data_IF_431664820965
#
_entry.id   IF_431664820965
#
_cell.length_a   1.000
_cell.length_b   1.000
_cell.length_c   1.000
_cell.angle_alpha   90.00
_cell.angle_beta   90.00
_cell.angle_gamma   90.00
#
_symmetry.space_group_name_H-M   'P 1'
#
loop_
_entity.id
_entity.type
_entity.pdbx_description
1 polymer ?
#
# COMPACT_ATOMS: atom_id res chain seq x y z
N UNK A 1 12.79 13.53 4.29
CA UNK A 1 12.02 13.20 3.01
C UNK A 1 10.66 14.32 4.13
N UNK A 2 9.78 14.63 3.41
CA UNK A 2 8.14 15.54 3.70
C UNK A 2 7.69 14.05 3.30
N UNK A 3 7.05 13.71 4.18
CA UNK A 3 5.83 12.80 3.89
C UNK A 3 4.77 13.70 4.44
N UNK A 4 3.34 13.67 4.20
CA UNK A 4 1.91 14.21 4.15
C UNK A 4 0.88 12.97 4.05
N UNK A 5 -0.10 12.38 5.02
CA UNK A 5 -0.67 11.29 5.21
C UNK A 5 -2.31 12.29 4.74
N UNK A 6 -3.00 11.67 3.89
CA UNK A 6 -4.54 12.20 3.79
C UNK A 6 -5.35 10.51 3.45
N UNK A 7 -6.30 10.96 4.32
CA UNK A 7 -7.52 10.13 4.15
C UNK A 7 -8.07 10.52 2.38
N UNK A 8 -8.54 9.41 1.74
CA UNK A 8 -9.10 9.03 0.41
C UNK A 8 -9.96 7.55 0.64
N UNK A 9 -10.54 7.38 -0.01
CA UNK A 9 -11.94 6.24 -0.26
C UNK A 9 -12.71 6.63 0.70
N UNK A 10 -13.09 7.62 0.86
CA UNK A 10 -14.50 8.00 1.58
C UNK A 10 -14.49 7.18 2.86
N UNK A 11 -15.63 6.66 3.15
CA UNK A 11 -15.97 5.51 4.48
C UNK A 11 -14.90 4.25 4.39
N UNK A 12 -13.72 4.15 3.57
CA UNK A 12 -12.63 3.56 4.18
C UNK A 12 -11.85 3.76 4.58
N UNK A 13 -11.31 5.30 4.19
CA UNK A 13 -10.51 5.89 4.95
C UNK A 13 -8.68 5.31 4.62
N UNK A 14 -8.94 5.29 3.59
CA UNK A 14 -7.62 4.32 3.00
C UNK A 14 -6.70 5.59 3.24
N UNK A 15 -5.22 5.79 3.83
CA UNK A 15 -4.21 6.03 4.15
C UNK A 15 -3.40 6.12 2.63
N UNK A 16 -3.56 7.76 1.89
CA UNK A 16 -2.54 7.94 1.11
C UNK A 16 -1.95 8.66 1.19
N UNK A 17 -0.64 8.60 0.91
CA UNK A 17 0.66 9.13 1.36
C UNK A 17 1.32 9.79 0.16
N UNK A 18 1.42 11.17 0.12
CA UNK A 18 2.08 12.19 -0.32
C UNK A 18 3.73 12.56 -0.17
N UNK A 19 4.37 12.35 -0.99
CA UNK A 19 6.12 11.92 -0.57
C UNK A 19 6.65 13.40 -1.42
N UNK A 20 7.29 14.46 -0.78
CA UNK A 20 7.88 15.40 -1.58
C UNK A 20 7.28 15.85 -2.51
N UNK A 21 5.38 16.19 -2.67
CA UNK A 21 4.52 15.84 -3.62
C UNK A 21 4.82 15.79 -4.51
N UNK A 22 5.32 14.97 -5.11
CA UNK A 22 5.51 14.50 -6.44
C UNK A 22 5.40 12.71 -6.76
N UNK A 23 5.61 12.11 -5.37
CA UNK A 23 5.78 10.28 -5.29
C UNK A 23 4.48 10.37 -4.71
N UNK A 24 3.14 9.55 -4.67
CA UNK A 24 1.92 8.76 -4.31
C UNK A 24 2.20 7.49 -3.62
N UNK A 25 1.99 7.40 -2.28
CA UNK A 25 1.81 5.98 -1.80
C UNK A 25 0.57 5.15 -2.09
N UNK A 26 -0.35 4.42 -2.76
CA UNK A 26 -1.90 3.95 -2.76
C UNK A 26 -2.82 5.48 -2.91
N UNK A 27 -2.74 5.74 -4.46
CA UNK A 27 -3.97 6.77 -4.55
C UNK A 27 -5.48 6.13 -4.20
N UNK A 28 -6.03 6.40 -3.30
CA UNK A 28 -7.32 6.35 -3.06
C UNK A 28 -8.03 7.41 -3.71
N UNK A 29 -9.31 7.02 -3.98
CA UNK A 29 -10.16 8.25 -4.70
C UNK A 29 -10.26 9.60 -3.70
N UNK A 30 -10.40 10.61 -4.51
CA UNK A 30 -10.36 12.05 -3.82
C UNK A 30 -8.76 12.57 -3.76
N UNK A 31 -7.92 11.63 -4.13
CA UNK A 31 -6.74 12.21 -3.59
C UNK A 31 -6.12 13.39 -5.03
N UNK A 32 -7.14 14.01 -5.87
CA UNK A 32 -7.12 15.17 -7.10
C UNK A 32 -7.33 16.29 -6.30
N UNK A 33 -7.53 16.17 -4.93
CA UNK A 33 -8.31 17.33 -3.56
C UNK A 33 -6.56 17.99 -3.48
N UNK A 34 -5.66 17.35 -3.07
CA UNK A 34 -4.43 17.34 -2.90
C UNK A 34 -3.02 17.54 -4.08
N UNK A 35 -3.81 16.88 -4.96
CA UNK A 35 -3.04 17.37 -6.20
C UNK A 35 -2.84 17.83 -7.26
N UNK A 36 -2.64 18.79 -7.80
CA UNK A 36 -2.94 19.05 -9.24
C UNK A 36 -2.81 18.18 -10.09
N UNK A 37 -4.17 18.44 -11.24
CA UNK A 37 -4.11 17.62 -12.52
C UNK A 37 -2.88 17.84 -13.59
N UNK A 38 -2.09 19.02 -13.16
CA UNK A 38 -1.25 18.79 -14.60
C UNK A 38 -0.01 18.62 -14.12
N UNK A 39 0.29 18.64 -12.39
CA UNK A 39 1.67 17.93 -12.32
C UNK A 39 1.54 16.75 -12.29
N UNK A 40 2.86 16.15 -13.15
CA UNK A 40 3.29 15.06 -13.18
C UNK A 40 3.50 14.13 -11.70
N UNK A 41 3.38 12.96 -11.56
CA UNK A 41 3.49 12.42 -10.29
C UNK A 41 4.03 10.72 -10.60
N UNK A 42 4.62 10.17 -9.56
CA UNK A 42 5.57 8.67 -9.24
C UNK A 42 4.40 8.17 -8.67
N UNK A 43 3.75 7.33 -8.50
CA UNK A 43 3.03 6.10 -7.90
C UNK A 43 3.51 5.23 -7.79
N UNK A 44 3.91 4.60 -6.37
CA UNK A 44 3.94 3.06 -5.88
C UNK A 44 2.59 2.63 -5.51
N UNK A 45 2.50 1.41 -5.56
CA UNK A 45 1.44 -0.11 -4.83
C UNK A 45 1.84 -0.33 -4.34
N UNK A 46 1.37 -0.32 -3.21
CA UNK A 46 1.42 -1.71 -1.70
C UNK A 46 1.30 -2.69 -2.39
N UNK A 47 -0.26 -2.62 -2.87
CA UNK A 47 -1.05 -3.42 -3.48
C UNK A 47 -2.14 -2.95 -4.34
N UNK A 48 -2.53 -3.90 -5.33
CA UNK A 48 -3.88 -3.47 -6.17
C UNK A 48 -5.78 -3.65 -5.98
N UNK A 49 -6.30 -3.44 -4.52
CA UNK A 49 -7.37 -3.36 -4.48
C UNK A 49 -7.81 -1.69 -4.48
N UNK A 50 -9.02 -1.70 -5.30
CA UNK A 50 -10.05 -0.72 -5.19
C UNK A 50 -9.45 0.47 -4.76
N UNK A 51 -9.86 0.39 -3.46
CA UNK A 51 -9.56 1.06 -2.71
C UNK A 51 -7.86 2.12 -2.54
N UNK A 52 -6.71 1.81 -3.01
CA UNK A 52 -5.84 2.24 -2.83
C UNK A 52 -5.44 2.54 -4.26
N UNK A 53 -6.24 2.48 -5.64
CA UNK A 53 -6.02 2.51 -7.05
C UNK A 53 -6.76 3.36 -7.83
N UNK A 54 -8.40 3.48 -6.82
CA UNK A 54 -9.26 4.20 -7.82
C UNK A 54 -8.75 6.02 -7.54
N UNK A 55 -8.04 6.15 -7.10
CA UNK A 55 -7.72 7.86 -7.22
C UNK A 55 -6.21 8.01 -8.63
N UNK A 56 -6.22 6.64 -9.19
CA UNK A 56 -5.59 6.99 -10.60
C UNK A 56 -5.38 7.88 -11.33
N UNK A 57 -7.31 7.17 -11.67
CA UNK A 57 -8.11 8.41 -12.26
C UNK A 57 -8.02 9.77 -12.76
N UNK A 58 -7.13 10.17 -11.48
CA UNK A 58 -7.44 11.90 -10.76
C UNK A 58 -5.86 12.51 -11.08
N UNK A 59 -5.22 11.72 -11.37
CA UNK A 59 -3.77 12.04 -11.35
C UNK A 59 -3.08 12.11 -12.62
N UNK A 60 -1.86 12.70 -13.01
CA UNK A 60 -1.40 12.86 -13.78
C UNK A 60 0.21 11.77 -13.98
N UNK A 61 -0.27 10.38 -14.22
CA UNK A 61 0.86 9.69 -13.33
C UNK A 61 1.65 9.49 -14.65
N UNK A 62 3.11 9.56 -14.26
CA UNK A 62 4.34 9.96 -15.12
C UNK A 62 5.03 8.08 -15.30
N UNK A 63 4.69 7.85 -14.37
CA UNK A 63 5.33 6.65 -13.79
C UNK A 63 4.37 5.54 -12.89
N UNK A 64 4.12 4.21 -13.13
CA UNK A 64 3.31 3.58 -11.87
C UNK A 64 4.36 2.27 -11.77
N UNK A 65 4.42 1.81 -10.28
CA UNK A 65 5.51 0.82 -10.01
C UNK A 65 4.36 0.11 -8.94
N UNK A 66 4.22 -1.21 -8.97
CA UNK A 66 3.65 -2.15 -8.46
C UNK A 66 4.03 -3.89 -8.52
N UNK A 67 3.77 -4.59 -7.74
CA UNK A 67 4.47 -5.83 -7.87
C UNK A 67 4.02 -6.71 -8.85
N UNK A 68 5.02 -7.73 -9.64
CA UNK A 68 3.86 -7.91 -11.07
C UNK A 68 2.98 -9.24 -10.60
N UNK A 69 2.92 -9.65 -9.75
CA UNK A 69 2.28 -10.51 -9.08
C UNK A 69 0.18 -9.74 -8.80
N UNK A 70 0.62 -7.87 -8.67
CA UNK A 70 -0.95 -7.77 -8.39
C UNK A 70 -0.89 -7.23 -9.92
N UNK A 71 -0.52 -7.15 -11.10
CA UNK A 71 -0.85 -6.43 -12.21
C UNK A 71 -1.84 -7.02 -12.58
N UNK A 72 -2.21 -8.04 -12.48
CA UNK A 72 -3.76 -9.08 -12.87
C UNK A 72 -4.99 -8.52 -12.16
N UNK A 73 -4.56 -7.91 -10.79
CA UNK A 73 -5.62 -7.60 -10.09
C UNK A 73 -5.61 -6.24 -10.48
N UNK A 74 -4.81 -5.77 -10.94
CA UNK A 74 -4.40 -3.93 -11.37
C UNK A 74 -5.34 -3.80 -12.34
N UNK A 75 -5.57 -4.82 -13.20
CA UNK A 75 -6.04 -4.45 -14.74
C UNK A 75 -7.60 -5.24 -14.54
N UNK A 76 -7.75 -6.04 -13.42
CA UNK A 76 -9.36 -6.40 -13.64
C UNK A 76 -10.18 -5.95 -12.23
N UNK A 77 -11.01 -5.76 -12.65
CA UNK A 77 -12.20 -4.93 -12.07
C UNK A 77 -13.01 -5.59 -11.01
N UNK A 78 -12.87 -7.18 -11.28
CA UNK A 78 -13.54 -8.05 -10.96
C UNK A 78 -12.63 -8.25 -9.45
N UNK A 79 -11.34 -8.62 -10.01
CA UNK A 79 -10.22 -9.13 -8.98
C UNK A 79 -9.66 -8.01 -8.18
N UNK A 80 -9.80 -7.04 -8.35
CA UNK A 80 -9.86 -5.83 -7.59
C UNK A 80 -10.77 -5.00 -6.53
N UNK A 81 -12.17 -6.06 -6.76
CA UNK A 81 -13.19 -5.57 -6.36
C UNK A 81 -13.45 -4.39 -6.56
N UNK A 82 -13.42 -3.78 -7.53
CA UNK A 82 -13.66 -2.34 -8.09
C UNK A 82 -15.39 -2.44 -8.61
N UNK A 83 -15.39 -3.61 -9.48
CA UNK A 83 -16.57 -3.93 -10.04
C UNK A 83 -17.38 -3.62 -9.33
N UNK A 84 -17.52 -4.61 -8.03
CA UNK A 84 -18.83 -4.66 -6.42
C UNK A 84 -19.07 -3.47 -5.99
N UNK A 85 -18.09 -2.38 -6.16
CA UNK A 85 -18.56 -1.01 -5.60
C UNK A 85 -19.04 0.01 -6.40
N UNK A 86 -19.46 -1.03 -7.72
CA UNK A 86 -19.85 0.16 -8.94
C UNK A 86 -19.54 1.24 -9.78
N UNK A 87 -17.97 0.82 -9.38
CA UNK A 87 -16.69 1.91 -10.10
C UNK A 87 -15.86 1.24 -10.43
N UNK A 88 -16.15 0.65 -11.56
CA UNK A 88 -14.96 -0.61 -12.16
C UNK A 88 -13.54 0.21 -12.96
N UNK A 89 -12.96 -0.04 -12.50
CA UNK A 89 -11.22 0.57 -12.66
C UNK A 89 -10.30 -0.50 -12.90
N UNK A 90 -9.66 -0.04 -14.41
CA UNK A 90 -8.60 -1.13 -14.83
C UNK A 90 -7.64 -0.21 -14.86
N UNK A 91 -5.64 -0.39 -14.50
CA UNK A 91 -5.07 0.44 -15.14
C UNK A 91 -4.35 -0.09 -16.34
N UNK A 92 -4.70 -0.04 -17.34
CA UNK A 92 -3.86 -0.56 -18.74
C UNK A 92 -2.84 0.20 -19.27
N UNK A 93 -2.24 1.13 -18.51
CA UNK A 93 -1.05 2.18 -19.25
C UNK A 93 0.34 1.27 -18.32
N UNK A 94 1.41 1.83 -19.22
CA UNK A 94 2.78 0.77 -18.36
C UNK A 94 2.97 1.47 -16.83
N UNK A 95 3.16 0.12 -16.49
CA UNK A 95 3.74 0.07 -15.33
C UNK A 95 5.27 -0.55 -15.39
N UNK A 96 6.01 -0.31 -14.08
CA UNK A 96 7.43 -1.12 -13.79
C UNK A 96 7.26 -1.71 -12.45
N UNK A 97 8.22 -3.10 -12.51
CA UNK A 97 8.35 -4.01 -11.27
C UNK A 97 9.01 -2.71 -10.04
N UNK A 98 8.18 -3.13 -9.01
CA UNK A 98 8.48 -1.94 -7.69
C UNK A 98 10.01 -2.61 -7.28
N UNK A 99 9.96 -3.88 -7.57
CA UNK A 99 11.45 -4.52 -6.47
C UNK A 99 12.59 -4.48 -7.30
N UNK A 100 12.52 -3.67 -8.38
CA UNK A 100 13.87 -3.43 -9.43
C UNK A 100 14.62 -2.30 -9.11
N UNK A 101 13.59 -1.13 -8.28
CA UNK A 101 13.52 0.14 -8.40
C UNK A 101 14.07 0.65 -7.14
N UNK A 102 12.67 0.26 -5.70
CA UNK A 102 12.63 0.27 -4.78
C UNK A 102 13.11 -0.68 -3.51
N UNK A 103 13.58 0.01 -1.97
CA UNK A 103 13.88 -0.84 -1.31
C UNK A 103 12.18 -1.74 -0.96
N UNK A 104 11.75 -3.02 -1.20
CA UNK A 104 10.50 -3.12 -0.91
C UNK A 104 10.97 -4.77 -0.12
N UNK A 105 9.92 -5.15 0.50
CA UNK A 105 10.00 -6.20 1.12
C UNK A 105 8.15 -7.09 0.84
N UNK A 106 8.80 -7.99 -0.45
CA UNK A 106 7.14 -9.04 -1.02
C UNK A 106 6.50 -9.45 0.75
N UNK A 107 5.43 -9.12 0.85
CA UNK A 107 4.58 -9.48 1.68
C UNK A 107 3.30 -10.31 1.51
N UNK A 108 3.24 -11.40 0.31
CA UNK A 108 2.07 -11.77 0.18
C UNK A 108 1.19 -12.18 1.01
N UNK A 109 0.07 -12.38 1.13
CA UNK A 109 -1.30 -12.90 2.28
C UNK A 109 -2.12 -11.79 1.65
N UNK A 110 -2.41 -10.91 1.87
CA UNK A 110 -3.15 -10.20 1.19
C UNK A 110 -3.76 -10.02 0.16
N UNK A 111 -3.39 -9.42 -0.74
CA UNK A 111 -2.84 -10.00 -1.94
C UNK A 111 -1.45 -10.38 -2.51
N UNK A 112 -1.59 -11.59 -4.00
CA UNK A 112 -0.43 -11.93 -3.77
C UNK A 112 1.19 -10.94 -4.28
N UNK A 113 0.63 -10.14 -4.22
CA UNK A 113 2.18 -8.94 -4.55
C UNK A 113 1.74 -7.62 -3.73
N UNK A 114 1.21 -8.05 -2.63
CA UNK A 114 1.00 -7.53 -1.87
C UNK A 114 2.90 -7.04 -1.26
N UNK A 115 2.71 -5.83 -0.91
CA UNK A 115 4.53 -5.22 -0.04
C UNK A 115 4.63 -4.14 0.59
N UNK A 116 5.76 -4.34 1.47
CA UNK A 116 6.06 -3.07 2.24
C UNK A 116 7.23 -2.54 1.55
N UNK A 117 7.02 -1.04 1.38
CA UNK A 117 7.76 -0.28 0.50
C UNK A 117 9.18 0.64 1.65
N UNK A 118 9.85 0.46 1.85
CA UNK A 118 10.84 1.15 2.92
C UNK A 118 11.55 2.14 1.77
N UNK A 119 11.49 3.61 2.87
CA UNK A 119 11.95 4.75 2.59
C UNK A 119 12.12 5.45 3.57
N UNK A 120 13.57 5.60 3.64
CA UNK A 120 14.23 6.29 4.58
C UNK A 120 13.73 6.18 6.31
N UNK A 121 13.08 6.53 6.88
CA UNK A 121 12.78 6.47 8.23
C UNK A 121 11.05 5.72 8.41
N UNK A 122 10.42 5.73 6.94
CA UNK A 122 9.14 4.94 7.16
C UNK A 122 8.81 3.76 5.97
N UNK A 123 7.95 2.80 6.92
CA UNK A 123 7.52 1.42 6.22
C UNK A 123 6.11 1.85 5.73
N UNK A 124 5.57 1.70 4.65
CA UNK A 124 4.60 2.05 3.98
C UNK A 124 4.09 0.21 3.92
N UNK A 125 3.41 -0.37 5.00
CA UNK A 125 2.88 -1.58 5.26
C UNK A 125 1.53 -2.03 4.27
N UNK A 126 0.84 -1.18 3.60
CA UNK A 126 -0.20 -1.56 3.28
C UNK A 126 -1.11 -2.18 4.06
N UNK A 127 -1.63 -3.22 3.20
CA UNK A 127 -3.18 -3.88 4.33
C UNK A 127 -2.21 -5.31 4.76
N UNK A 128 -0.57 -5.21 4.77
CA UNK A 128 0.47 -6.19 5.40
C UNK A 128 0.22 -5.87 6.52
N UNK A 129 0.36 -4.81 7.36
CA UNK A 129 0.58 -4.69 8.53
C UNK A 129 -0.12 -3.45 9.71
N UNK A 130 -0.92 -3.74 10.27
CA UNK A 130 -1.60 -2.30 11.33
C UNK A 130 -1.02 -2.13 12.52
N UNK A 131 -1.15 -1.09 13.10
CA UNK A 131 -1.05 -0.73 14.24
C UNK A 131 -0.92 -1.52 15.46
N UNK A 132 -2.37 -2.00 15.20
CA UNK A 132 -2.64 -3.78 16.28
C UNK A 132 -3.02 -4.47 15.91
N UNK A 133 -3.05 -4.79 14.75
CA UNK A 133 -3.82 -5.52 13.57
C UNK A 133 -3.09 -5.96 12.13
N UNK A 134 -3.72 -6.47 11.16
CA UNK A 134 -2.70 -7.21 9.85
C UNK A 134 -4.32 -7.08 9.01
N UNK A 135 -4.30 -6.81 7.78
CA UNK A 135 -5.03 -6.36 6.98
C UNK A 135 -5.54 -8.10 6.69
N UNK A 136 -6.85 -7.99 6.46
CA UNK A 136 -7.66 -9.25 5.73
C UNK A 136 -6.88 -10.59 5.18
N UNK A 137 -7.57 -11.50 4.79
CA UNK A 137 -7.17 -12.56 4.01
C UNK A 137 -7.41 -13.72 3.46
N UNK A 138 -8.88 -13.49 3.91
CA UNK A 138 -9.93 -14.17 2.94
C UNK A 138 -10.64 -13.75 1.62
N UNK A 139 -10.15 -12.41 1.19
CA UNK A 139 -10.81 -12.23 -0.46
C UNK A 139 -9.98 -13.04 -0.90
N UNK A 140 -10.41 -13.29 -2.76
CA UNK A 140 -9.63 -13.61 -3.24
C UNK A 140 -8.49 -13.66 -3.68
N UNK A 141 -7.54 -14.02 -3.60
CA UNK A 141 -5.86 -13.71 -4.00
C UNK A 141 -5.18 -13.48 -2.36
N UNK A 142 -5.94 -13.67 -1.12
CA UNK A 142 -5.64 -13.49 0.44
C UNK A 142 -5.48 -15.09 0.46
N UNK A 143 -4.31 -15.38 1.56
CA UNK A 143 -3.98 -16.85 2.45
C UNK A 143 -2.96 -15.97 3.50
N UNK A 144 -3.59 -16.89 4.26
CA UNK A 144 -3.31 -16.75 5.70
C UNK A 144 -2.04 -17.10 6.19
N UNK A 145 -1.82 -18.53 5.54
CA UNK A 145 -0.50 -19.34 5.73
C UNK A 145 0.37 -18.32 4.74
N UNK A 146 0.59 -17.71 3.41
CA UNK A 146 1.58 -16.86 3.45
C UNK A 146 1.59 -15.18 3.91
N UNK A 147 0.87 -14.60 4.66
CA UNK A 147 0.61 -13.61 5.68
C UNK A 147 1.28 -14.14 6.43
N UNK A 148 1.17 -14.98 7.25
CA UNK A 148 2.02 -15.75 8.53
C UNK A 148 3.65 -16.08 8.44
N UNK A 149 3.87 -16.04 6.70
CA UNK A 149 5.38 -16.36 6.71
C UNK A 149 5.80 -14.74 6.15
N UNK A 150 5.30 -13.80 5.68
CA UNK A 150 5.07 -12.47 5.60
C UNK A 150 5.29 -11.72 6.98
N UNK A 151 4.85 -11.90 7.77
CA UNK A 151 4.80 -11.48 9.27
C UNK A 151 6.18 -11.64 10.07
N UNK A 152 6.11 -12.50 9.68
CA UNK A 152 7.75 -13.28 10.46
C UNK A 152 8.88 -13.03 9.39
N UNK A 153 8.95 -12.52 8.42
CA UNK A 153 10.07 -12.32 7.24
C UNK A 153 9.71 -10.61 8.08
N UNK A 154 9.02 -9.92 8.08
CA UNK A 154 8.40 -8.41 8.42
C UNK A 154 8.99 -8.30 9.73
N UNK A 155 8.64 -9.35 10.67
CA UNK A 155 9.27 -9.16 12.00
C UNK A 155 10.96 -9.17 11.89
N UNK A 156 11.11 -9.94 11.70
CA UNK A 156 12.82 -9.88 11.76
C UNK A 156 13.55 -9.02 10.82
N UNK A 157 13.08 -8.51 10.17
CA UNK A 157 13.55 -7.04 9.69
C UNK A 157 13.19 -5.81 10.37
N UNK A 158 11.81 -5.54 11.08
CA UNK A 158 11.79 -4.96 11.45
C UNK A 158 12.71 -4.60 13.35
N UNK A 159 12.85 -5.60 13.72
CA UNK A 159 14.39 -5.76 14.65
C UNK A 159 15.40 -5.28 14.13
N UNK A 160 15.90 -5.01 12.90
CA UNK A 160 17.12 -4.48 12.59
C UNK A 160 17.14 -3.32 12.11
N UNK A 161 16.08 -2.37 12.34
CA UNK A 161 15.47 -1.00 12.33
C UNK A 161 15.67 -0.20 13.92
N UNK A 162 15.98 0.97 13.71
CA UNK A 162 15.42 2.23 14.46
C UNK A 162 14.04 1.52 14.92
N UNK A 163 14.09 2.07 16.51
CA UNK A 163 12.53 1.60 17.38
C UNK A 163 11.63 2.75 16.93
N UNK A 164 12.32 4.14 16.51
CA UNK A 164 11.27 5.14 15.83
C UNK A 164 11.23 4.81 14.51
N UNK A 165 11.28 3.92 13.85
CA UNK A 165 11.16 4.10 12.45
C UNK A 165 9.83 3.88 12.59
N UNK A 166 8.57 4.65 11.29
CA UNK A 166 7.54 4.63 11.32
C UNK A 166 6.69 3.72 10.00
N UNK A 167 5.70 2.93 11.25
CA UNK A 167 4.62 2.23 10.47
C UNK A 167 3.78 2.91 8.98
N UNK A 168 3.35 2.78 8.52
CA UNK A 168 2.86 3.88 7.71
C UNK A 168 1.94 2.67 6.85
N UNK A 169 0.34 2.17 7.65
CA UNK A 169 -0.24 1.43 7.50
C UNK A 169 -1.44 1.56 6.11
N UNK A 170 -1.70 1.27 5.27
CA UNK A 170 -2.91 1.35 3.92
C UNK A 170 -4.21 1.82 4.53
N UNK A 171 -4.75 1.30 6.24
CA UNK A 171 -5.62 2.07 6.78
C UNK A 171 -5.26 2.14 8.56
N UNK A 172 -5.97 3.06 8.85
CA UNK A 172 -5.69 3.32 10.96
C UNK A 172 -5.10 4.01 10.97
N UNK A 173 -4.25 4.14 12.04
CA UNK A 173 -3.23 4.89 12.54
C UNK A 173 -1.80 4.55 12.59
N UNK A 174 -0.58 5.30 12.45
CA UNK A 174 0.30 5.04 12.65
C UNK A 174 1.05 4.36 13.75
N UNK A 175 1.70 4.25 13.74
CA UNK A 175 2.87 3.66 14.67
C UNK A 175 4.54 3.67 14.45
N UNK A 176 5.22 3.24 15.48
CA UNK A 176 6.53 2.87 15.55
C UNK A 176 6.56 2.04 15.91
N UNK A 177 7.90 1.66 15.27
CA UNK A 177 8.19 0.24 15.41
C UNK A 177 8.41 -0.49 17.07
N UNK A 178 8.75 0.35 17.78
CA UNK A 178 8.51 -0.24 19.04
C UNK A 178 6.70 -0.18 19.45
N UNK A 179 6.33 0.64 19.68
CA UNK A 179 5.17 0.38 19.73
C UNK A 179 3.87 -0.88 18.88
N UNK A 180 4.38 -0.98 17.51
CA UNK A 180 3.34 -1.79 17.11
C UNK A 180 3.89 -2.81 17.13
N UNK A 181 5.33 -3.28 17.57
CA UNK A 181 6.19 -4.77 18.00
C UNK A 181 5.51 -5.17 19.60
N UNK A 182 5.01 -4.17 20.58
CA UNK A 182 4.63 -4.29 21.92
C UNK A 182 2.85 -4.52 21.55
N UNK A 183 2.29 -4.20 21.39
CA UNK A 183 0.83 -4.13 20.95
C UNK A 183 0.06 -5.19 19.86
N UNK A 184 0.82 -5.30 18.79
CA UNK A 184 0.53 -5.71 17.60
C UNK A 184 0.59 -7.27 17.65
N UNK A 185 -1.11 -8.40 18.31
CA UNK A 185 -0.63 -9.27 18.86
C UNK A 185 -0.21 -10.79 17.64
N UNK A 186 0.32 -10.10 16.56
CA UNK A 186 0.36 -11.46 15.25
C UNK A 186 1.95 -11.32 14.88
N UNK A 187 2.31 -10.31 15.35
CA UNK A 187 3.95 -9.94 16.17
C UNK A 187 4.61 -10.84 16.89
N UNK A 188 3.54 -11.72 17.42
CA UNK A 188 4.52 -11.94 19.06
C UNK A 188 4.43 -13.78 18.94
#
# INVERSE_FOLDING_TARGET
MKVQRVETSGELMTNTYIINEDTIIDPGEGIGEYIPKDKEVVVLLTHAHYDHILGLSELNVKQLYVHPLDVEILKDPIKNFSYYVKKPFSWNNGWEDITETFEVIHTPGHTPGSCVIHLENYLFTGDTLFYDSIGRVDLEGGSFQDMKKSLKILKDYLLTLPKDTIIAPGHMALGKISDVMEFNSYLK
#
